data_IF_018852596328
#
_entry.id   IF_018852596328
#
_cell.length_a   1.000
_cell.length_b   1.000
_cell.length_c   1.000
_cell.angle_alpha   90.00
_cell.angle_beta   90.00
_cell.angle_gamma   90.00
#
_symmetry.space_group_name_H-M   'P 1'
#
loop_
_entity.id
_entity.type
_entity.pdbx_description
1 polymer ?
#
# COMPACT_ATOMS: atom_id res chain seq x y z
N UNK A 1 1.78 8.74 8.28
CA UNK A 1 0.62 9.69 8.97
C UNK A 1 -0.35 10.25 7.63
N UNK A 2 -0.23 10.38 6.37
CA UNK A 2 -1.60 9.99 5.89
C UNK A 2 -2.25 9.79 6.12
N UNK A 3 -1.53 7.99 4.88
CA UNK A 3 -1.94 6.65 4.34
C UNK A 3 -2.24 5.95 5.18
N UNK A 4 -1.70 6.11 7.01
CA UNK A 4 -2.20 5.50 7.97
C UNK A 4 -3.61 5.67 8.68
N UNK A 5 -3.50 7.29 8.49
CA UNK A 5 -4.77 7.76 8.90
C UNK A 5 -6.14 7.74 7.99
N UNK A 6 -5.76 7.19 6.51
CA UNK A 6 -6.79 6.68 5.64
C UNK A 6 -7.05 5.15 6.00
N UNK A 7 -6.13 4.64 6.33
CA UNK A 7 -6.19 3.11 6.65
C UNK A 7 -7.40 3.01 7.80
N UNK A 8 -7.01 3.85 8.75
CA UNK A 8 -7.63 3.88 10.52
C UNK A 8 -9.66 4.43 9.55
N UNK A 9 -9.49 5.34 9.19
CA UNK A 9 -10.64 5.44 8.54
C UNK A 9 -11.34 4.87 7.48
N UNK A 10 -10.49 4.19 6.59
CA UNK A 10 -11.16 2.59 6.07
C UNK A 10 -11.51 1.72 6.47
N UNK A 11 -11.00 1.19 7.45
CA UNK A 11 -11.53 0.20 8.80
C UNK A 11 -12.97 0.87 8.98
N UNK A 12 -13.26 1.74 9.43
CA UNK A 12 -14.25 2.25 10.08
C UNK A 12 -15.77 2.35 8.94
N UNK A 13 -15.11 3.19 7.49
CA UNK A 13 -16.24 3.58 6.41
C UNK A 13 -16.27 2.52 5.93
N UNK A 14 -15.59 1.44 6.02
CA UNK A 14 -15.34 0.42 4.13
C UNK A 14 -16.72 -0.40 4.35
N UNK A 15 -17.20 -0.05 2.79
CA UNK A 15 -18.33 -1.69 2.59
C UNK A 15 -17.82 -3.28 2.21
N UNK A 16 -18.17 -3.44 2.32
CA UNK A 16 -18.00 -5.30 1.56
C UNK A 16 -17.87 -5.27 0.48
N UNK A 17 -18.11 -4.53 -0.57
CA UNK A 17 -17.67 -4.52 -2.10
C UNK A 17 -16.14 -3.73 -2.05
N UNK A 18 -15.88 -3.10 -1.15
CA UNK A 18 -14.48 -2.72 -0.61
C UNK A 18 -13.33 -3.94 -0.67
N UNK A 19 -13.78 -4.64 0.30
CA UNK A 19 -12.98 -6.05 1.05
C UNK A 19 -12.79 -6.43 -0.51
N UNK A 20 -13.67 -6.64 -1.72
CA UNK A 20 -13.39 -7.74 -2.83
C UNK A 20 -12.18 -6.81 -3.68
N UNK A 21 -12.40 -5.74 -3.27
CA UNK A 21 -11.63 -4.91 -4.12
C UNK A 21 -10.13 -4.64 -3.63
N UNK A 22 -9.78 -4.82 -2.44
CA UNK A 22 -8.71 -4.69 -1.60
C UNK A 22 -8.16 -6.24 -1.10
N UNK A 23 -9.25 -7.57 -1.66
CA UNK A 23 -8.62 -8.65 -1.75
C UNK A 23 -8.20 -9.02 -3.33
N UNK A 24 -8.83 -8.18 -4.46
CA UNK A 24 -8.40 -9.01 -5.62
C UNK A 24 -6.75 -8.20 -6.14
N UNK A 25 -6.19 -6.84 -5.64
CA UNK A 25 -5.36 -6.55 -5.59
C UNK A 25 -4.23 -7.04 -4.80
N UNK A 26 -4.26 -7.42 -3.58
CA UNK A 26 -3.61 -8.40 -2.45
C UNK A 26 -3.37 -9.69 -3.13
N UNK A 27 -4.68 -10.32 -3.88
CA UNK A 27 -3.80 -11.27 -4.96
C UNK A 27 -3.05 -11.31 -5.91
N UNK A 28 -3.55 -9.85 -6.69
CA UNK A 28 -2.61 -9.94 -8.11
C UNK A 28 -1.39 -9.37 -7.69
N UNK A 29 -1.16 -9.03 -6.23
CA UNK A 29 0.50 -9.09 -5.68
C UNK A 29 1.06 -9.90 -5.46
N UNK A 30 0.40 -11.24 -5.48
CA UNK A 30 0.85 -12.41 -4.74
C UNK A 30 1.25 -13.26 -5.87
N UNK A 31 0.34 -13.23 -6.88
CA UNK A 31 0.42 -13.98 -8.33
C UNK A 31 1.52 -12.85 -9.09
N UNK A 32 1.76 -12.03 -9.28
CA UNK A 32 2.88 -11.11 -9.63
C UNK A 32 4.17 -11.01 -9.01
N UNK A 33 4.85 -12.21 -8.37
CA UNK A 33 5.54 -11.54 -7.29
C UNK A 33 6.60 -11.84 -8.32
N UNK A 34 6.95 -12.31 -9.46
CA UNK A 34 8.46 -12.24 -10.36
C UNK A 34 8.05 -11.57 -11.63
N UNK A 35 6.90 -10.97 -11.67
CA UNK A 35 6.46 -9.76 -12.34
C UNK A 35 6.47 -8.13 -11.45
N UNK A 36 8.04 -7.46 -11.54
CA UNK A 36 8.13 -6.70 -10.64
C UNK A 36 6.88 -5.34 -11.62
N UNK A 37 6.60 -5.26 -12.58
CA UNK A 37 5.80 -3.91 -12.91
C UNK A 37 4.27 -4.50 -12.71
N UNK A 38 4.11 -5.40 -12.78
CA UNK A 38 2.84 -5.77 -12.09
C UNK A 38 2.36 -5.73 -11.18
N UNK A 39 3.68 -6.14 -10.65
CA UNK A 39 3.38 -6.46 -8.66
C UNK A 39 3.40 -4.64 -8.18
N UNK A 40 4.37 -3.92 -8.92
CA UNK A 40 3.60 -2.54 -8.38
C UNK A 40 2.58 -1.85 -8.74
N UNK A 41 2.13 -2.20 -10.05
CA UNK A 41 0.77 -1.77 -10.72
C UNK A 41 -0.19 -2.05 -9.29
N UNK A 42 -0.73 -3.78 -8.82
CA UNK A 42 -1.34 -4.25 -7.85
C UNK A 42 -1.19 -3.01 -6.67
N UNK A 43 0.26 -2.71 -6.32
CA UNK A 43 1.10 -2.28 -4.85
C UNK A 43 -0.30 -1.05 -4.62
N UNK A 44 -0.01 0.03 -6.21
CA UNK A 44 -0.97 1.28 -6.27
C UNK A 44 -2.32 0.50 -6.15
N UNK A 45 -2.91 -0.26 -6.40
CA UNK A 45 -4.18 -0.60 -6.47
C UNK A 45 -4.84 -0.82 -5.10
N UNK A 46 -4.12 -1.72 -4.50
CA UNK A 46 -4.48 -1.77 -3.24
C UNK A 46 -4.52 -0.30 -2.16
N UNK A 47 -3.31 0.48 -2.38
CA UNK A 47 -3.64 1.63 -1.68
C UNK A 47 -4.71 2.46 -1.85
N UNK A 48 -5.26 2.62 -3.47
CA UNK A 48 -6.16 3.40 -3.97
C UNK A 48 -7.28 2.56 -3.73
N UNK A 49 -7.13 1.33 -3.30
CA UNK A 49 -8.62 0.62 -2.74
C UNK A 49 -8.68 1.02 -1.21
N UNK A 50 -7.86 0.75 -0.20
CA UNK A 50 -8.25 1.38 0.87
C UNK A 50 -8.57 2.94 0.63
N UNK A 51 -7.97 4.07 0.02
CA UNK A 51 -8.34 5.33 -0.21
C UNK A 51 -9.75 5.67 -0.91
N UNK A 52 -10.08 4.54 -1.15
CA UNK A 52 -11.67 4.76 -1.82
C UNK A 52 -12.55 4.08 -0.93
N UNK A 53 -12.23 3.23 -0.09
CA UNK A 53 -12.81 2.34 1.64
C UNK A 53 -13.17 3.43 2.62
N UNK A 54 -12.78 4.79 2.13
CA UNK A 54 -13.21 5.91 2.98
C UNK A 54 -14.80 6.41 3.15
N UNK A 55 -15.21 6.33 1.26
CA UNK A 55 -16.11 7.14 0.99
C UNK A 55 -15.72 8.66 0.83
N UNK A 56 -14.62 8.45 0.75
CA UNK A 56 -13.97 9.86 0.39
C UNK A 56 -13.01 10.41 -0.79
N UNK A 57 -13.94 10.68 -1.63
CA UNK A 57 -13.04 11.30 -3.25
C UNK A 57 -12.20 12.18 -3.08
N UNK A 58 -11.55 12.97 -2.23
CA UNK A 58 -10.56 13.84 -2.11
C UNK A 58 -9.59 13.21 -1.44
N UNK A 59 -9.82 12.45 -0.25
CA UNK A 59 -8.27 11.10 0.24
C UNK A 59 -8.20 10.08 -1.04
N UNK A 60 -9.26 9.64 -1.39
CA UNK A 60 -8.21 8.98 -2.96
C UNK A 60 -7.55 9.87 -3.70
N UNK A 61 -8.20 11.01 -4.20
CA UNK A 61 -7.23 12.07 -5.02
C UNK A 61 -5.68 12.51 -4.59
N UNK A 62 -5.36 12.64 -3.08
CA UNK A 62 -4.22 12.69 -2.52
C UNK A 62 -3.51 11.68 -2.82
N UNK A 63 -3.74 10.51 -2.38
CA UNK A 63 -3.55 8.71 -2.52
C UNK A 63 -2.54 8.99 -4.09
N UNK A 64 -3.79 9.37 -5.00
CA UNK A 64 -3.42 9.30 -6.14
C UNK A 64 -2.60 10.43 -6.82
N UNK A 65 -2.46 11.59 -6.16
CA UNK A 65 -1.16 12.29 -6.60
C UNK A 65 -0.10 11.80 -5.77
N UNK A 66 0.27 11.41 -4.82
CA UNK A 66 1.13 11.18 -3.63
C UNK A 66 1.57 9.56 -5.07
N UNK A 67 1.32 8.84 -5.58
CA UNK A 67 1.96 7.60 -6.22
C UNK A 67 2.09 8.16 -7.17
N UNK A 68 1.55 8.95 -7.91
CA UNK A 68 2.15 9.53 -9.45
C UNK A 68 3.27 10.31 -9.42
N UNK A 69 3.35 11.25 -8.12
CA UNK A 69 4.23 11.92 -8.14
C UNK A 69 5.48 11.27 -7.46
N UNK A 70 5.26 10.19 -6.85
CA UNK A 70 7.03 9.61 -6.63
C UNK A 70 7.41 8.95 -8.00
N UNK A 71 6.41 8.67 -8.64
CA UNK A 71 6.93 7.75 -10.22
C UNK A 71 7.27 8.92 -11.31
N UNK A 72 7.23 9.77 -10.91
CA UNK A 72 7.55 10.95 -11.72
C UNK A 72 8.99 11.72 -11.51
N UNK A 73 9.77 11.70 -10.40
CA UNK A 73 11.00 11.76 -10.02
C UNK A 73 12.32 10.94 -10.58
N UNK A 74 12.71 11.39 -11.92
CA UNK A 74 14.22 10.22 -12.06
C UNK A 74 14.96 9.60 -11.34
N UNK A 75 15.53 10.48 -10.11
CA UNK A 75 15.67 10.06 -8.65
C UNK A 75 14.89 8.83 -8.50
N UNK A 76 13.96 8.55 -8.09
CA UNK A 76 12.98 7.12 -7.54
C UNK A 76 12.96 6.09 -8.52
N UNK A 77 12.66 6.42 -9.64
CA UNK A 77 13.09 5.18 -11.03
C UNK A 77 14.53 4.60 -10.89
N UNK A 78 15.28 4.85 -10.51
CA UNK A 78 16.98 4.81 -10.50
C UNK A 78 17.15 4.03 -8.87
N UNK A 79 16.29 4.47 -7.93
CA UNK A 79 16.09 4.07 -6.69
C UNK A 79 15.47 2.70 -6.72
N UNK A 80 14.25 2.66 -7.13
CA UNK A 80 13.21 1.65 -7.42
C UNK A 80 13.97 0.34 -7.91
N UNK A 81 15.33 0.55 -8.91
CA UNK A 81 16.00 -0.46 -9.60
C UNK A 81 16.73 -1.37 -8.74
N UNK A 82 17.00 -1.11 -7.44
CA UNK A 82 17.54 -1.61 -6.33
C UNK A 82 16.80 -2.07 -5.16
N UNK A 83 15.52 -1.70 -5.13
CA UNK A 83 14.98 -2.14 -3.73
C UNK A 83 13.71 -3.07 -4.15
N UNK A 84 13.39 -3.53 -5.15
CA UNK A 84 12.32 -3.97 -5.54
C UNK A 84 12.61 -5.85 -5.78
N UNK A 85 13.61 -6.44 -4.46
CA UNK A 85 13.96 -7.51 -4.92
C UNK A 85 12.69 -8.36 -4.03
N UNK A 86 12.89 -9.98 -4.95
CA UNK A 86 11.56 -10.85 -4.18
C UNK A 86 11.62 -10.66 -2.78
N UNK A 87 12.86 -10.88 -2.02
CA UNK A 87 12.33 -10.58 -0.87
C UNK A 87 11.52 -9.45 -0.11
N UNK A 88 11.43 -8.50 -0.66
CA UNK A 88 11.10 -7.25 -0.25
C UNK A 88 9.41 -7.11 -0.41
N UNK A 89 9.10 -7.56 -1.73
CA UNK A 89 7.93 -7.72 -2.04
C UNK A 89 7.41 -8.90 -1.19
N UNK A 90 7.80 -9.64 -1.03
CA UNK A 90 6.92 -10.79 0.09
C UNK A 90 6.92 -9.74 1.39
N UNK A 91 7.90 -9.65 1.89
CA UNK A 91 7.58 -8.41 3.08
C UNK A 91 6.76 -7.82 3.09
N UNK A 92 6.27 -6.66 1.96
CA UNK A 92 4.80 -5.95 1.56
C UNK A 92 3.77 -6.62 1.51
N UNK A 93 4.05 -7.71 0.66
CA UNK A 93 2.71 -8.84 0.89
C UNK A 93 2.41 -9.26 2.05
N UNK A 94 3.06 -9.35 3.07
CA UNK A 94 2.90 -9.94 4.44
C UNK A 94 2.31 -8.64 5.41
N UNK A 95 2.83 -7.23 4.76
CA UNK A 95 2.55 -6.61 5.84
C UNK A 95 1.04 -5.77 5.10
N UNK A 96 0.90 -5.67 4.09
CA UNK A 96 -0.64 -5.52 3.33
C UNK A 96 -1.49 -6.10 3.92
N UNK A 97 -1.33 -7.95 3.89
CA UNK A 97 -2.53 -8.54 4.65
C UNK A 97 -2.53 -8.49 5.84
N UNK A 98 -2.22 -8.11 6.81
CA UNK A 98 -1.71 -7.32 8.17
C UNK A 98 -2.84 -6.17 8.24
N UNK A 99 -2.47 -5.26 7.12
CA UNK A 99 -3.47 -4.03 6.98
C UNK A 99 -5.08 -4.41 6.21
N UNK A 100 -5.04 -5.16 5.64
CA UNK A 100 -6.60 -6.17 5.29
C UNK A 100 -7.23 -6.41 6.11
N UNK A 101 -6.51 -7.09 6.64
CA UNK A 101 -7.08 -7.87 8.36
C UNK A 101 -7.57 -7.04 9.11
N UNK A 102 -6.88 -6.01 9.43
CA UNK A 102 -7.54 -4.63 10.39
C UNK A 102 -8.40 -4.02 9.80
N UNK A 103 -8.44 -3.84 8.21
CA UNK A 103 -9.95 -3.12 7.82
C UNK A 103 -11.14 -4.47 8.01
N UNK A 104 -10.61 -5.40 7.25
CA UNK A 104 -11.63 -6.56 7.58
C UNK A 104 -12.55 -6.46 8.73
N UNK A 105 -11.54 -6.39 10.06
CA UNK A 105 -11.98 -6.80 11.09
C UNK A 105 -12.14 -5.35 11.73
N UNK A 106 -12.23 -4.59 10.59
CA UNK A 106 -13.27 -2.77 11.22
C UNK A 106 -12.35 -2.18 12.66
N UNK A 107 -10.67 -2.81 12.81
CA UNK A 107 -10.01 -2.61 13.65
C UNK A 107 -8.98 -1.49 13.29
N UNK A 108 -9.77 0.37 13.23
CA UNK A 108 -8.72 1.90 12.98
C UNK A 108 -7.57 1.50 13.71
N UNK A 109 -7.47 1.47 14.99
CA UNK A 109 -6.15 0.94 15.53
C UNK A 109 -5.37 0.01 14.83
N UNK A 110 -5.45 -0.86 14.76
CA UNK A 110 -4.61 -1.98 14.32
C UNK A 110 -4.42 -1.40 12.73
N UNK A 111 -5.66 -1.01 11.99
CA UNK A 111 -5.49 -0.36 10.56
C UNK A 111 -4.17 0.61 10.43
N UNK A 112 -4.43 1.78 11.18
CA UNK A 112 -2.84 2.48 11.59
C UNK A 112 -1.99 1.89 11.87
N UNK A 113 -1.53 1.43 12.87
CA UNK A 113 -0.67 0.48 12.90
C UNK A 113 0.08 -0.45 12.02
N UNK A 114 -0.72 -1.10 11.47
CA UNK A 114 0.16 -1.98 10.34
C UNK A 114 0.25 -1.06 9.00
N UNK A 115 -0.25 -0.19 8.87
CA UNK A 115 0.25 0.84 8.00
C UNK A 115 1.33 1.40 8.04
N UNK A 116 1.61 2.03 9.58
CA UNK A 116 2.36 2.75 10.13
C UNK A 116 3.65 2.24 9.92
N UNK A 117 3.78 0.71 10.22
CA UNK A 117 4.37 -0.64 10.42
C UNK A 117 5.57 -0.52 9.33
N UNK A 118 4.71 -0.52 8.08
CA UNK A 118 4.73 -0.93 6.39
C UNK A 118 5.64 0.43 5.96
N UNK A 119 4.66 1.57 5.63
CA UNK A 119 5.62 2.74 5.72
C UNK A 119 6.91 2.53 6.18
N UNK A 120 7.11 2.74 7.44
CA UNK A 120 8.32 2.69 8.28
C UNK A 120 9.72 1.63 7.59
N UNK A 121 9.04 0.60 7.10
CA UNK A 121 10.16 -0.69 7.32
C UNK A 121 10.56 -0.19 5.30
N UNK A 122 9.36 0.37 4.68
CA UNK A 122 9.86 0.65 3.28
C UNK A 122 10.61 1.96 2.85
N UNK A 123 10.51 2.99 3.95
CA UNK A 123 11.40 4.16 4.24
C UNK A 123 12.76 3.26 4.51
N UNK A 124 13.02 2.88 5.34
CA UNK A 124 14.18 1.94 6.39
C UNK A 124 14.42 1.13 4.94
N UNK A 125 14.30 0.73 4.16
CA UNK A 125 14.76 -0.07 2.90
C UNK A 125 15.27 0.88 2.00
N UNK A 126 14.87 2.09 2.09
CA UNK A 126 14.85 3.66 1.26
C UNK A 126 16.60 3.70 1.69
N UNK A 127 16.33 4.42 2.88
CA UNK A 127 17.18 4.73 3.58
C UNK A 127 18.92 4.03 3.92
N UNK A 128 18.83 2.95 4.39
CA UNK A 128 20.15 1.42 4.34
C UNK A 128 20.80 1.48 2.95
N UNK A 129 20.31 2.05 1.73
CA UNK A 129 21.08 1.78 0.81
C UNK A 129 21.72 3.31 0.34
N UNK A 130 21.25 4.29 1.04
CA UNK A 130 22.13 5.40 0.76
C UNK A 130 23.41 5.91 1.60
N UNK A 131 23.90 4.92 2.72
CA UNK A 131 25.07 4.24 3.43
C UNK A 131 26.23 3.27 2.44
#
# INVERSE_FOLDING_TARGET
MIESGIAALAATERKDSDLDRLFAALRAMRENMDDKAANEAADRDFHLAIARATGNEMLRLVVTAMWDNSRADPLWKKIEEHFHTPALRAASQDDHQRIFAAIMARDATAARTAMQAHLARVVGEFTRAWR
#
